data_IF_222864771228
#
_entry.id   IF_222864771228
#
_cell.length_a   1.000
_cell.length_b   1.000
_cell.length_c   1.000
_cell.angle_alpha   90.00
_cell.angle_beta   90.00
_cell.angle_gamma   90.00
#
_symmetry.space_group_name_H-M   'P 1'
#
loop_
_entity.id
_entity.type
_entity.pdbx_description
1 polymer ?
#
# COMPACT_ATOMS: atom_id res chain seq x y z
N UNK A 1 4.71 28.28 4.52
CA UNK A 1 4.49 27.91 3.41
C UNK A 1 4.79 26.45 3.00
N UNK A 2 3.79 25.27 3.52
CA UNK A 2 4.15 24.00 2.98
C UNK A 2 4.33 23.96 1.66
N UNK A 3 5.82 23.39 1.25
CA UNK A 3 6.15 23.12 0.07
C UNK A 3 5.34 21.87 -0.85
N UNK A 4 4.06 21.79 -0.61
CA UNK A 4 3.39 20.72 -0.70
C UNK A 4 1.85 21.29 -0.72
N UNK A 5 1.29 22.72 -1.27
CA UNK A 5 0.10 22.36 -1.34
C UNK A 5 -0.24 22.55 -2.53
N UNK A 6 -1.09 21.20 -2.90
CA UNK A 6 -1.68 21.06 -4.31
C UNK A 6 -3.23 21.41 -4.51
N UNK A 7 -3.28 22.21 -4.17
CA UNK A 7 -5.02 23.06 -4.18
C UNK A 7 -5.72 22.31 -3.27
N UNK A 8 -6.89 22.28 -3.03
CA UNK A 8 -7.89 21.80 -1.98
C UNK A 8 -9.04 20.98 -3.55
N UNK A 9 -8.83 19.79 -3.72
CA UNK A 9 -9.76 19.12 -4.82
C UNK A 9 -10.27 18.36 -3.84
N UNK A 10 -11.41 17.68 -4.23
CA UNK A 10 -12.07 16.28 -3.73
C UNK A 10 -11.98 15.07 -4.51
N UNK A 11 -11.72 14.49 -3.61
CA UNK A 11 -11.47 12.92 -3.74
C UNK A 11 -12.22 12.04 -5.09
N UNK A 12 -13.89 12.74 -5.20
CA UNK A 12 -14.72 12.20 -6.10
C UNK A 12 -14.08 12.65 -7.43
N UNK A 13 -13.12 13.44 -7.35
CA UNK A 13 -13.06 14.41 -8.76
C UNK A 13 -11.46 13.49 -9.17
N UNK A 14 -11.06 12.41 -8.60
CA UNK A 14 -9.68 11.64 -9.00
C UNK A 14 -10.71 10.32 -9.54
N UNK A 15 -10.17 9.88 -11.03
CA UNK A 15 -10.68 9.03 -11.68
C UNK A 15 -10.21 7.83 -11.54
N UNK A 16 -10.60 7.33 -10.54
CA UNK A 16 -10.20 6.14 -9.93
C UNK A 16 -10.04 4.78 -10.51
N UNK A 17 -10.95 4.32 -11.74
CA UNK A 17 -10.84 3.45 -12.54
C UNK A 17 -9.71 3.55 -13.83
N UNK A 18 -9.34 4.75 -14.03
CA UNK A 18 -8.13 4.84 -14.89
C UNK A 18 -7.02 4.73 -13.99
N UNK A 19 -6.88 5.40 -13.00
CA UNK A 19 -5.85 4.85 -12.35
C UNK A 19 -5.38 3.20 -11.77
N UNK A 20 -6.22 2.61 -11.82
CA UNK A 20 -6.43 1.07 -11.39
C UNK A 20 -6.25 0.43 -13.02
N UNK A 21 -7.00 0.70 -13.65
CA UNK A 21 -6.74 0.45 -15.69
C UNK A 21 -5.31 0.11 -15.68
N UNK A 22 -4.53 1.47 -15.51
CA UNK A 22 -3.47 1.85 -15.62
C UNK A 22 -2.47 0.76 -14.69
N UNK A 23 -2.50 1.10 -13.62
CA UNK A 23 -1.64 0.05 -12.62
C UNK A 23 -1.81 -1.59 -13.22
N UNK A 24 -3.22 -1.66 -13.17
CA UNK A 24 -3.15 -3.66 -13.85
C UNK A 24 -2.78 -3.62 -14.87
N UNK A 25 -2.49 -2.74 -16.08
CA UNK A 25 -1.58 -3.32 -17.50
C UNK A 25 -0.04 -3.08 -17.19
N UNK A 26 0.48 -1.85 -16.37
CA UNK A 26 1.28 -1.94 -15.91
C UNK A 26 2.43 -3.16 -14.97
N UNK A 27 1.33 -3.64 -14.57
CA UNK A 27 1.86 -4.42 -13.47
C UNK A 27 0.48 -5.60 -13.36
N UNK A 28 1.10 -6.31 -14.57
CA UNK A 28 -0.29 -7.81 -15.20
C UNK A 28 0.09 -8.56 -14.09
N UNK A 29 1.13 -9.26 -13.74
CA UNK A 29 1.40 -9.99 -12.31
C UNK A 29 0.66 -9.94 -11.30
N UNK A 30 -0.03 -8.45 -10.67
CA UNK A 30 -0.49 -7.80 -9.55
C UNK A 30 -2.05 -8.78 -9.74
N UNK A 31 -2.56 -8.94 -11.12
CA UNK A 31 -3.72 -9.45 -11.04
C UNK A 31 -3.77 -11.18 -10.48
N UNK A 32 -2.61 -11.82 -10.57
CA UNK A 32 -2.77 -13.45 -10.31
C UNK A 32 -2.63 -13.15 -8.58
N UNK A 33 -2.61 -12.28 -8.19
CA UNK A 33 -1.91 -12.14 -6.69
C UNK A 33 -3.15 -11.51 -5.94
N UNK A 34 -4.20 -10.91 -6.70
CA UNK A 34 -5.68 -9.79 -6.41
C UNK A 34 -6.23 -10.50 -5.64
N UNK A 35 -6.25 -10.37 -4.10
CA UNK A 35 -7.15 -10.69 -3.06
C UNK A 35 -8.65 -9.89 -3.41
N UNK A 36 -8.70 -8.60 -3.37
CA UNK A 36 -9.57 -8.11 -3.44
C UNK A 36 -9.42 -6.73 -4.01
N UNK A 37 -10.49 -5.64 -4.91
CA UNK A 37 -9.78 -4.55 -5.27
C UNK A 37 -11.30 -3.23 -5.18
N UNK A 38 -10.96 -1.99 -4.68
CA UNK A 38 -12.09 -0.67 -4.31
C UNK A 38 -11.78 0.13 -5.10
N UNK A 39 -12.88 1.05 -4.94
CA UNK A 39 -12.35 2.36 -5.62
C UNK A 39 -10.80 2.78 -5.16
N UNK A 40 -10.22 2.89 -4.51
CA UNK A 40 -9.13 3.35 -3.52
C UNK A 40 -8.29 2.42 -3.02
N UNK A 41 -8.56 1.53 -3.97
CA UNK A 41 -7.26 0.10 -3.24
C UNK A 41 -7.34 -1.12 -4.17
N UNK A 42 -6.10 -1.64 -4.17
CA UNK A 42 -5.75 -2.93 -4.79
C UNK A 42 -5.16 -3.47 -3.45
N UNK A 43 -5.90 -5.11 -3.54
CA UNK A 43 -5.06 -5.83 -2.18
C UNK A 43 -4.71 -6.80 -3.00
N UNK A 44 -3.31 -7.07 -2.46
CA UNK A 44 -2.33 -8.78 -2.64
C UNK A 44 -2.36 -9.25 -1.75
N UNK A 45 -2.26 -10.73 -2.40
CA UNK A 45 -2.87 -11.79 -1.45
C UNK A 45 -1.38 -11.92 -0.60
N UNK A 46 -1.28 -12.42 0.85
CA UNK A 46 -0.13 -13.28 1.19
C UNK A 46 -0.15 -14.57 1.86
N UNK A 47 -1.43 -15.35 0.95
CA UNK A 47 -1.61 -16.87 1.27
C UNK A 47 -0.88 -17.76 2.56
N UNK A 48 0.49 -17.48 2.12
CA UNK A 48 1.07 -18.40 3.00
C UNK A 48 1.40 -18.02 4.68
N UNK A 49 1.17 -16.54 4.25
CA UNK A 49 0.85 -15.93 6.00
C UNK A 49 -0.56 -15.40 6.27
N UNK A 50 -1.14 -15.99 5.96
CA UNK A 50 -2.61 -15.17 6.12
C UNK A 50 -2.62 -14.08 5.87
N UNK A 51 -1.99 -13.50 5.20
CA UNK A 51 -2.40 -11.85 5.09
C UNK A 51 -2.61 -11.12 3.90
N UNK A 52 -2.59 -9.94 4.04
CA UNK A 52 -3.27 -9.08 2.03
C UNK A 52 -2.32 -7.82 3.05
N UNK A 53 -1.59 -7.27 1.67
CA UNK A 53 -1.29 -6.07 1.40
C UNK A 53 -2.66 -4.71 0.75
N UNK A 54 -2.65 -4.03 0.99
CA UNK A 54 -3.69 -3.03 0.97
C UNK A 54 -2.64 -1.83 -0.11
N UNK A 55 -2.60 -1.79 -1.02
CA UNK A 55 -2.17 -0.64 -1.70
C UNK A 55 -3.27 0.92 -1.97
N UNK A 56 -2.88 1.67 -1.51
CA UNK A 56 -3.94 2.51 -1.67
C UNK A 56 -3.57 3.88 -2.26
N UNK A 57 -4.81 4.21 -2.59
CA UNK A 57 -4.58 6.19 -3.04
C UNK A 57 -5.85 6.73 -2.20
N UNK A 58 -4.73 8.16 -1.56
CA UNK A 58 -5.53 8.73 -0.96
C UNK A 58 -5.62 10.26 -1.55
N UNK A 59 -6.51 10.55 -2.84
CA UNK A 59 -6.20 11.86 -3.39
C UNK A 59 -6.64 13.46 -2.86
N UNK A 60 -7.68 13.34 -1.42
CA UNK A 60 -7.62 13.99 -1.20
C UNK A 60 -6.75 14.41 -0.18
N UNK A 61 -5.53 13.75 0.18
CA UNK A 61 -5.13 14.05 1.23
C UNK A 61 -3.15 13.79 -0.06
N UNK A 62 -3.61 13.94 -1.32
CA UNK A 62 -2.24 13.46 -1.96
C UNK A 62 -0.55 12.62 -1.52
N UNK A 63 -1.63 11.32 -1.56
CA UNK A 63 -0.62 10.26 -1.34
C UNK A 63 -1.32 9.18 -1.54
N UNK A 64 -0.30 7.99 -2.02
CA UNK A 64 -0.35 6.97 -2.23
C UNK A 64 -0.21 5.57 -0.55
N UNK A 65 0.02 4.89 -0.77
CA UNK A 65 0.52 3.61 0.55
C UNK A 65 0.09 2.38 0.25
N UNK A 66 0.89 1.89 1.20
CA UNK A 66 1.12 0.18 1.72
C UNK A 66 0.48 -0.09 2.74
N UNK A 67 0.05 -0.82 2.98
CA UNK A 67 -0.25 -1.16 4.74
C UNK A 67 -0.65 -2.81 4.45
N UNK A 68 -0.90 -3.23 5.70
CA UNK A 68 -1.42 -4.51 5.88
C UNK A 68 -2.61 -4.47 6.04
N UNK A 69 -3.80 -4.86 5.29
CA UNK A 69 -5.36 -4.95 4.98
C UNK A 69 -6.18 -5.95 6.03
N UNK A 70 -7.45 -6.14 5.81
CA UNK A 70 -8.10 -7.19 6.60
C UNK A 70 -8.87 -7.79 5.71
N UNK A 71 -9.21 -8.90 5.35
CA UNK A 71 -9.88 -10.05 4.08
C UNK A 71 -10.26 -10.78 4.94
N UNK A 72 -11.57 -11.29 5.03
CA UNK A 72 -11.83 -11.98 5.90
C UNK A 72 -11.72 -13.74 4.89
N UNK A 73 -11.96 -13.79 3.67
CA UNK A 73 -11.53 -15.06 2.81
C UNK A 73 -10.15 -15.54 2.25
N UNK A 74 -9.39 -14.32 3.18
CA UNK A 74 -7.69 -14.72 2.94
C UNK A 74 -7.47 -14.99 4.43
N UNK A 75 -8.43 -15.52 5.47
CA UNK A 75 -7.89 -15.43 6.83
C UNK A 75 -7.04 -13.76 7.62
N UNK A 76 -6.91 -12.98 6.47
CA UNK A 76 -6.22 -12.03 6.88
C UNK A 76 -7.26 -10.77 7.93
N UNK A 77 -7.52 -11.41 9.20
CA UNK A 77 -8.76 -11.19 9.96
C UNK A 77 -8.18 -10.31 11.28
N UNK A 78 -6.82 -10.72 11.70
CA UNK A 78 -6.11 -9.95 12.69
C UNK A 78 -4.32 -9.99 12.43
N UNK A 79 -4.61 -9.24 11.14
CA UNK A 79 -3.17 -8.63 10.52
C UNK A 79 -2.13 -7.89 11.98
N UNK A 80 -2.79 -7.14 12.53
CA UNK A 80 -2.29 -6.46 13.40
C UNK A 80 -1.72 -7.28 14.49
N UNK A 81 -2.60 -7.76 15.42
CA UNK A 81 -2.41 -8.48 16.49
C UNK A 81 -1.08 -10.03 15.92
N UNK A 82 -0.78 -10.52 14.85
CA UNK A 82 -0.02 -11.25 14.33
C UNK A 82 1.45 -10.68 13.96
N UNK A 83 0.96 -9.18 13.95
CA UNK A 83 2.12 -8.86 13.21
C UNK A 83 3.11 -7.96 13.95
N UNK A 84 2.31 -7.75 15.22
CA UNK A 84 2.46 -6.61 16.65
C UNK A 84 4.17 -7.39 17.47
N UNK A 85 4.10 -8.42 17.62
CA UNK A 85 5.61 -8.70 18.32
C UNK A 85 6.53 -8.94 17.14
N UNK A 86 6.89 -8.95 15.75
CA UNK A 86 7.45 -8.50 15.33
C UNK A 86 7.77 -7.39 14.35
N UNK A 87 7.01 -5.93 14.86
CA UNK A 87 7.26 -4.97 14.52
C UNK A 87 8.53 -4.10 14.54
N UNK A 88 9.40 -4.82 15.51
CA UNK A 88 10.38 -3.89 15.64
C UNK A 88 11.68 -4.46 14.26
N UNK A 89 11.62 -5.91 13.95
CA UNK A 89 11.68 -6.86 13.26
C UNK A 89 11.70 -6.54 11.55
N UNK A 90 10.05 -5.90 11.32
CA UNK A 90 9.46 -5.91 9.88
C UNK A 90 10.05 -4.22 9.71
N UNK A 91 9.83 -3.17 10.40
CA UNK A 91 10.35 -1.82 10.26
C UNK A 91 11.89 -1.70 9.76
N UNK A 92 12.11 -2.76 11.22
CA UNK A 92 14.13 -2.28 10.66
C UNK A 92 14.44 -2.78 9.29
N UNK A 93 14.12 -4.05 8.64
CA UNK A 93 14.35 -4.67 7.59
C UNK A 93 13.50 -3.55 6.48
N UNK A 94 12.18 -2.79 6.84
CA UNK A 94 11.65 -1.90 5.85
C UNK A 94 12.56 -0.52 5.63
N UNK A 95 13.42 0.25 6.65
CA UNK A 95 14.22 1.37 7.12
C UNK A 95 13.10 2.69 6.44
N UNK A 96 12.34 2.04 7.06
CA UNK A 96 11.03 3.23 7.01
C UNK A 96 12.05 4.77 7.37
N UNK A 97 11.45 5.73 6.95
CA UNK A 97 11.94 6.99 7.15
C UNK A 97 10.83 7.91 8.25
N UNK A 98 10.47 8.33 9.02
CA UNK A 98 9.28 8.47 9.50
C UNK A 98 8.34 9.56 9.01
N UNK A 99 8.90 10.44 7.97
CA UNK A 99 7.71 10.87 6.72
C UNK A 99 7.11 9.95 6.27
N UNK A 100 7.44 8.55 5.77
CA UNK A 100 6.98 7.57 5.09
C UNK A 100 5.93 6.56 5.57
N UNK A 101 5.98 7.21 7.16
CA UNK A 101 4.94 6.18 7.71
C UNK A 101 3.62 7.04 8.73
N UNK A 102 2.66 6.40 9.07
CA UNK A 102 1.72 7.50 9.77
C UNK A 102 1.04 6.66 10.89
N UNK A 103 1.62 7.10 12.08
CA UNK A 103 1.13 7.28 13.28
C UNK A 103 -0.46 6.26 13.40
N UNK A 104 -0.26 5.07 14.26
CA UNK A 104 -1.63 4.43 14.48
C UNK A 104 -2.06 3.61 13.49
N UNK A 105 -1.51 3.51 12.52
CA UNK A 105 -1.87 2.52 11.15
C UNK A 105 -1.46 1.22 11.29
N UNK A 106 -0.68 0.98 12.37
CA UNK A 106 0.53 -0.14 12.10
C UNK A 106 1.46 0.10 11.58
N UNK A 107 2.32 -1.48 10.74
CA UNK A 107 3.21 -1.01 9.78
C UNK A 107 2.83 -0.98 8.17
N UNK A 108 3.17 0.39 8.29
CA UNK A 108 2.70 1.31 6.94
C UNK A 108 3.75 1.84 6.44
N UNK A 109 3.61 1.98 4.69
CA UNK A 109 4.64 3.08 4.25
C UNK A 109 3.47 3.95 3.25
N UNK A 110 3.78 5.23 3.52
CA UNK A 110 3.25 6.59 2.24
C UNK A 110 3.95 7.48 1.62
N UNK A 111 4.19 7.52 0.39
CA UNK A 111 4.69 8.57 -0.04
C UNK A 111 3.42 9.35 -0.67
N UNK A 112 3.83 10.98 -0.58
CA UNK A 112 3.34 12.06 -0.65
C UNK A 112 3.20 12.86 -1.89
N UNK A 113 2.48 13.13 -3.21
CA UNK A 113 2.59 12.70 -4.29
C UNK A 113 1.49 13.40 -4.80
N UNK A 114 0.84 14.62 -5.80
CA UNK A 114 0.28 15.12 -6.42
C UNK A 114 -0.83 13.67 -7.15
N UNK A 115 -2.16 13.25 -6.54
CA UNK A 115 -2.76 12.51 -7.10
C UNK A 115 -3.27 12.88 -8.47
N UNK A 116 -3.63 14.13 -8.70
CA UNK A 116 -4.62 14.51 -9.31
C UNK A 116 -3.38 14.94 -11.04
N UNK A 117 -2.28 15.08 -10.51
CA UNK A 117 -1.45 15.31 -11.91
C UNK A 117 -1.09 13.74 -12.49
N UNK A 118 -1.69 13.22 -13.72
CA UNK A 118 -1.80 12.24 -14.39
C UNK A 118 -0.55 11.72 -14.94
N UNK A 119 0.11 12.72 -15.04
CA UNK A 119 1.79 12.03 -15.51
C UNK A 119 2.53 11.63 -14.22
N UNK A 120 2.17 11.85 -12.57
CA UNK A 120 2.80 11.03 -11.84
C UNK A 120 2.34 9.47 -11.65
N UNK A 121 1.18 9.22 -12.42
CA UNK A 121 0.01 8.24 -12.02
C UNK A 121 1.17 6.52 -12.83
N UNK A 122 2.09 6.49 -13.59
CA UNK A 122 3.19 5.72 -13.74
C UNK A 122 4.36 5.56 -12.74
N UNK A 123 4.63 6.21 -12.31
CA UNK A 123 5.65 6.67 -10.98
C UNK A 123 4.97 5.97 -9.36
N UNK A 124 3.70 6.68 -9.41
CA UNK A 124 2.96 6.25 -8.06
C UNK A 124 2.66 4.06 -8.54
N UNK A 125 1.70 3.99 -9.22
CA UNK A 125 2.07 2.42 -9.42
C UNK A 125 2.92 1.73 -9.13
N UNK A 126 4.14 2.50 -9.83
CA UNK A 126 5.60 1.84 -10.04
C UNK A 126 6.15 1.47 -8.64
N UNK A 127 5.85 2.66 -7.36
CA UNK A 127 5.74 2.11 -6.29
C UNK A 127 5.10 1.75 -5.73
N UNK A 128 3.67 1.62 -5.65
CA UNK A 128 2.92 0.83 -5.13
C UNK A 128 3.26 -0.40 -5.19
N UNK A 129 3.65 -1.25 -6.25
CA UNK A 129 4.15 -2.60 -6.23
C UNK A 129 5.62 -2.57 -5.91
N UNK A 130 6.67 -1.76 -5.91
CA UNK A 130 7.70 -1.58 -5.44
C UNK A 130 7.44 -2.01 -3.86
N UNK A 131 7.02 -1.15 -3.72
CA UNK A 131 6.46 -0.93 -1.56
C UNK A 131 5.89 -2.41 -1.36
N UNK A 132 4.95 -2.51 -1.91
CA UNK A 132 4.07 -3.99 -1.57
C UNK A 132 5.54 -5.00 -1.34
N UNK A 133 5.95 -5.33 -2.48
CA UNK A 133 6.80 -6.13 -2.70
C UNK A 133 8.25 -6.03 -2.12
N UNK A 134 8.26 -5.05 -1.17
CA UNK A 134 9.23 -4.73 0.10
C UNK A 134 8.98 -5.31 1.67
N UNK A 135 7.58 -4.76 1.50
CA UNK A 135 6.50 -5.24 2.78
C UNK A 135 6.37 -7.22 2.42
N UNK A 136 6.42 -7.88 1.67
CA UNK A 136 6.00 -8.65 1.26
C UNK A 136 7.41 -9.75 1.65
N UNK A 137 8.45 -9.37 1.22
CA UNK A 137 9.72 -9.58 1.49
C UNK A 137 10.71 -9.75 3.27
N UNK A 138 9.60 -8.51 3.54
CA UNK A 138 10.25 -8.13 5.00
C UNK A 138 9.89 -9.33 5.96
N UNK A 139 8.10 -10.03 5.46
CA UNK A 139 7.21 -10.31 6.13
C UNK A 139 7.68 -12.01 5.95
N UNK A 140 8.20 -12.40 4.63
CA UNK A 140 9.28 -13.92 4.21
C UNK A 140 10.43 -14.00 5.25
N UNK A 141 10.88 -13.07 5.55
CA UNK A 141 12.22 -13.15 6.01
C UNK A 141 12.18 -13.32 7.37
N UNK A 142 11.06 -12.41 8.02
CA UNK A 142 11.42 -12.66 9.71
C UNK A 142 9.98 -13.32 10.28
N UNK A 143 9.15 -13.50 8.84
CA UNK A 143 7.89 -14.84 9.91
C UNK A 143 8.20 -16.39 9.05
N UNK A 144 9.39 -16.46 8.21
CA UNK A 144 9.95 -17.36 7.05
C UNK A 144 11.06 -18.10 8.02
N UNK A 145 11.62 -17.14 9.01
CA UNK A 145 12.84 -18.04 10.09
C UNK A 145 12.33 -18.61 11.53
N UNK A 146 10.68 -18.77 11.69
CA UNK A 146 10.20 -19.75 12.69
C UNK A 146 10.01 -21.10 12.10
#
# INVERSE_FOLDING_TARGET
MSEFDFGARRASEFRQRSFWMLFAERHPDERALLARRGPWFWQRGLPDFALVLSMYVAPAQNHVGVFFGRNEKFGATQAWSRLKPFQPAIEDRLKLRPEQSCDGLGINSMWRVNCFAEDNWPAMTDWLVTEASRFERAIAEVLGQE
#
